data_IF_281879051185
#
_entry.id   IF_281879051185
#
_cell.length_a   1.000
_cell.length_b   1.000
_cell.length_c   1.000
_cell.angle_alpha   90.00
_cell.angle_beta   90.00
_cell.angle_gamma   90.00
#
_symmetry.space_group_name_H-M   'P 1'
#
loop_
_entity.id
_entity.type
_entity.pdbx_description
1 polymer ?
#
# COMPACT_ATOMS: atom_id res chain seq x y z
N UNK A 1 -28.58 -14.03 29.96
CA UNK A 1 -29.87 -14.51 29.74
C UNK A 1 -30.75 -13.07 29.83
N UNK A 2 -30.51 -12.22 30.86
CA UNK A 2 -31.73 -11.39 30.95
C UNK A 2 -31.24 -10.37 29.76
N UNK A 3 -29.76 -9.79 29.49
CA UNK A 3 -28.79 -8.98 27.95
C UNK A 3 -29.94 -9.72 26.93
N UNK A 4 -29.49 -10.58 26.93
CA UNK A 4 -30.40 -11.39 25.31
C UNK A 4 -32.07 -11.29 24.68
N UNK A 5 -32.75 -10.99 26.48
CA UNK A 5 -34.57 -11.29 26.02
C UNK A 5 -34.42 -9.37 25.71
N UNK A 6 -33.46 -8.46 26.12
CA UNK A 6 -33.67 -7.13 26.79
C UNK A 6 -33.11 -6.75 24.81
N UNK A 7 -32.42 -7.23 24.29
CA UNK A 7 -31.72 -7.22 22.69
C UNK A 7 -32.94 -7.50 22.08
N UNK A 8 -33.50 -8.94 21.97
CA UNK A 8 -34.20 -9.11 21.32
C UNK A 8 -36.10 -8.61 21.08
N UNK A 9 -35.97 -8.08 22.62
CA UNK A 9 -37.20 -6.83 22.94
C UNK A 9 -36.97 -5.44 21.76
N UNK A 10 -35.71 -5.00 22.05
CA UNK A 10 -35.59 -3.77 21.53
C UNK A 10 -34.83 -3.73 19.85
N UNK A 11 -34.25 -4.43 19.50
CA UNK A 11 -33.94 -5.16 18.24
C UNK A 11 -35.64 -5.78 17.09
N UNK A 12 -35.94 -6.27 17.86
CA UNK A 12 -37.10 -7.20 17.54
C UNK A 12 -36.45 -8.23 16.41
N UNK A 13 -35.17 -9.04 16.56
CA UNK A 13 -34.33 -9.86 15.81
C UNK A 13 -34.17 -10.66 16.87
N UNK A 14 -34.08 -12.09 16.14
CA UNK A 14 -33.65 -13.48 17.10
C UNK A 14 -32.27 -13.09 17.37
N UNK A 15 -31.88 -13.52 18.55
CA UNK A 15 -30.60 -12.96 19.01
C UNK A 15 -29.82 -14.20 19.15
N UNK A 16 -28.56 -14.39 18.46
CA UNK A 16 -27.49 -16.03 18.62
C UNK A 16 -26.52 -15.54 19.07
N UNK A 17 -25.94 -16.23 20.57
CA UNK A 17 -24.75 -15.89 20.67
C UNK A 17 -23.29 -16.96 20.56
N UNK A 18 -22.76 -15.81 20.05
CA UNK A 18 -21.54 -16.52 19.98
C UNK A 18 -20.26 -16.41 20.88
N UNK A 19 -19.29 -17.18 21.29
CA UNK A 19 -17.88 -17.56 22.00
C UNK A 19 -16.82 -16.90 21.32
N UNK A 20 -16.41 -15.75 20.92
CA UNK A 20 -15.59 -15.04 20.49
C UNK A 20 -13.76 -14.41 21.73
N UNK A 21 -13.19 -14.34 20.73
CA UNK A 21 -11.36 -13.79 21.85
C UNK A 21 -12.42 -12.11 21.69
N UNK A 22 -11.00 -11.33 22.80
CA UNK A 22 -11.29 -10.51 22.97
C UNK A 22 -10.84 -9.21 21.81
N UNK A 23 -10.00 -9.95 21.37
CA UNK A 23 -9.63 -9.42 19.99
C UNK A 23 -10.55 -9.32 18.84
N UNK A 24 -11.38 -10.55 18.90
CA UNK A 24 -12.41 -10.81 17.72
C UNK A 24 -13.55 -10.15 18.28
N UNK A 25 -13.64 -9.18 19.03
CA UNK A 25 -14.98 -8.82 19.42
C UNK A 25 -14.66 -7.32 19.39
N UNK A 26 -13.51 -6.74 19.52
CA UNK A 26 -13.12 -5.35 19.87
C UNK A 26 -12.86 -5.11 18.13
N UNK A 27 -12.42 -5.66 17.09
CA UNK A 27 -12.39 -6.04 15.67
C UNK A 27 -13.90 -5.95 15.13
N UNK A 28 -14.87 -6.50 15.57
CA UNK A 28 -16.46 -6.63 15.35
C UNK A 28 -16.75 -4.93 15.61
N UNK A 29 -16.56 -4.84 17.24
CA UNK A 29 -17.09 -3.35 17.42
C UNK A 29 -16.72 -2.38 16.10
N UNK A 30 -15.58 -2.55 15.94
CA UNK A 30 -14.73 -1.10 15.43
C UNK A 30 -15.05 -1.36 13.91
N UNK A 31 -15.45 -2.94 13.67
CA UNK A 31 -15.97 -2.97 12.10
C UNK A 31 -17.17 -2.14 11.93
N UNK A 32 -18.56 -2.53 12.95
CA UNK A 32 -19.68 -2.43 12.84
C UNK A 32 -19.84 -1.01 13.48
N UNK A 33 -19.30 -0.31 14.29
CA UNK A 33 -19.52 0.79 15.40
C UNK A 33 -18.21 1.95 15.39
N UNK A 34 -17.20 1.71 14.59
CA UNK A 34 -15.91 2.42 14.45
C UNK A 34 -16.09 3.85 13.99
N UNK A 35 -17.23 3.61 13.34
CA UNK A 35 -17.64 5.46 12.41
C UNK A 35 -18.29 6.41 13.56
N UNK A 36 -19.57 5.73 14.36
CA UNK A 36 -19.84 6.16 15.63
C UNK A 36 -18.79 6.52 16.63
N UNK A 37 -17.86 5.58 17.16
CA UNK A 37 -16.52 6.56 17.73
C UNK A 37 -15.72 6.89 17.60
N UNK A 38 -15.38 7.06 15.69
CA UNK A 38 -14.75 8.38 15.37
C UNK A 38 -15.46 9.57 15.37
N UNK A 39 -17.09 9.90 15.08
CA UNK A 39 -17.87 10.71 15.39
C UNK A 39 -17.46 11.30 16.52
N UNK A 40 -17.90 10.65 17.84
CA UNK A 40 -17.96 10.80 19.23
C UNK A 40 -16.26 11.55 19.91
N UNK A 41 -15.68 11.13 19.02
CA UNK A 41 -14.49 12.19 19.59
C UNK A 41 -13.99 13.17 18.62
N UNK A 42 -14.31 13.19 17.86
CA UNK A 42 -14.66 14.38 16.76
C UNK A 42 -15.18 15.52 17.35
N UNK A 43 -16.84 15.66 17.69
CA UNK A 43 -17.29 15.77 18.65
C UNK A 43 -16.88 16.64 20.02
N UNK A 44 -15.99 15.57 20.66
CA UNK A 44 -15.25 16.23 22.07
C UNK A 44 -14.47 17.09 21.56
N UNK A 45 -13.45 16.63 20.56
CA UNK A 45 -12.40 17.92 19.94
C UNK A 45 -13.48 19.19 20.00
N UNK A 46 -14.37 19.12 19.03
CA UNK A 46 -14.60 20.43 18.44
C UNK A 46 -15.40 21.13 19.84
N UNK A 47 -15.67 20.51 21.08
CA UNK A 47 -16.71 20.77 22.32
C UNK A 47 -14.99 21.73 23.10
N UNK A 48 -14.03 20.88 23.21
CA UNK A 48 -12.59 21.54 23.84
C UNK A 48 -11.77 22.62 22.66
N UNK A 49 -11.77 22.42 21.45
CA UNK A 49 -11.41 23.75 21.08
C UNK A 49 -12.39 25.07 20.96
N UNK A 50 -13.56 24.64 21.24
CA UNK A 50 -14.67 26.09 21.45
C UNK A 50 -14.49 26.59 22.88
N UNK A 51 -14.81 25.94 23.86
CA UNK A 51 -13.88 25.77 25.23
C UNK A 51 -12.62 26.77 25.40
N UNK A 52 -11.36 26.39 24.21
CA UNK A 52 -10.19 27.12 24.23
C UNK A 52 -10.40 28.88 23.52
N UNK A 53 -11.05 28.66 22.78
CA UNK A 53 -11.14 29.69 21.80
C UNK A 53 -12.29 31.08 23.17
N UNK A 54 -12.79 30.50 23.87
CA UNK A 54 -13.61 31.53 24.74
C UNK A 54 -12.45 31.95 25.70
N UNK A 55 -11.57 30.93 26.01
CA UNK A 55 -10.33 30.98 27.38
C UNK A 55 -9.51 31.72 26.82
N UNK A 56 -8.97 31.77 25.86
CA UNK A 56 -7.76 32.79 24.94
C UNK A 56 -7.97 34.08 24.98
N UNK A 57 -9.20 34.11 25.36
CA UNK A 57 -9.55 35.92 25.49
C UNK A 57 -9.08 36.55 26.73
N UNK A 58 -8.36 35.30 27.67
CA UNK A 58 -8.24 36.62 28.71
C UNK A 58 -6.43 35.39 29.57
N UNK A 59 -5.40 35.77 28.73
CA UNK A 59 -4.22 36.19 29.41
C UNK A 59 -3.81 34.34 29.64
N UNK A 60 -2.82 33.69 29.27
CA UNK A 60 -1.17 33.53 29.64
C UNK A 60 -0.67 33.12 29.01
N UNK A 61 0.52 33.24 28.79
CA UNK A 61 1.51 32.13 28.09
C UNK A 61 2.47 32.06 29.32
N UNK A 62 2.57 30.70 29.65
CA UNK A 62 3.30 30.03 30.25
C UNK A 62 3.33 28.55 29.92
N UNK A 63 5.03 28.22 30.19
CA UNK A 63 5.36 27.26 29.88
C UNK A 63 4.62 25.54 30.09
N UNK A 64 4.40 24.96 29.41
CA UNK A 64 4.35 23.59 29.81
C UNK A 64 5.28 22.62 29.24
N UNK A 65 5.85 22.19 29.79
CA UNK A 65 6.49 20.69 29.36
C UNK A 65 5.54 19.45 29.30
N UNK A 66 5.31 19.27 27.82
CA UNK A 66 4.44 18.19 26.93
C UNK A 66 5.01 16.94 27.19
N UNK A 67 4.30 16.65 28.27
CA UNK A 67 4.50 15.00 28.40
C UNK A 67 4.01 14.34 27.07
N UNK A 68 4.60 13.24 26.77
CA UNK A 68 4.43 12.49 25.06
C UNK A 68 3.33 11.57 25.68
N UNK A 69 3.10 10.99 26.94
CA UNK A 69 1.82 10.66 27.23
C UNK A 69 0.42 11.32 26.79
N UNK A 70 0.56 12.48 26.83
CA UNK A 70 -0.93 13.57 26.71
C UNK A 70 -0.91 13.96 25.83
N UNK A 71 0.25 13.67 24.82
CA UNK A 71 -0.14 14.10 22.92
C UNK A 71 -0.93 12.65 22.37
N UNK A 72 -0.38 12.01 22.98
CA UNK A 72 -0.80 10.46 22.50
C UNK A 72 -2.56 10.26 22.72
N UNK A 73 -2.92 10.79 23.17
CA UNK A 73 -4.40 10.88 23.84
C UNK A 73 -5.27 11.84 23.59
N UNK A 74 -4.72 12.88 22.84
CA UNK A 74 -4.76 13.79 22.52
C UNK A 74 -6.42 13.90 21.35
N UNK A 75 -7.69 13.87 21.22
CA UNK A 75 -8.76 13.75 20.43
C UNK A 75 -8.73 13.71 19.15
N UNK A 76 -7.91 14.52 18.37
CA UNK A 76 -6.87 14.92 17.18
C UNK A 76 -6.28 13.62 16.83
N UNK A 77 -5.58 13.15 17.50
CA UNK A 77 -4.84 12.15 17.61
C UNK A 77 -5.62 10.95 17.13
N UNK A 78 -6.12 10.27 18.69
CA UNK A 78 -6.96 9.21 18.01
C UNK A 78 -7.71 9.42 16.86
N UNK A 79 -8.59 10.43 16.76
CA UNK A 79 -9.12 10.69 15.42
C UNK A 79 -8.43 10.26 13.93
N UNK A 80 -7.38 10.95 13.84
CA UNK A 80 -6.24 10.39 12.80
C UNK A 80 -5.66 8.87 13.05
N UNK A 81 -5.95 8.96 13.95
CA UNK A 81 -5.27 6.78 14.24
C UNK A 81 -6.75 5.61 13.78
N UNK A 82 -7.96 6.57 13.93
CA UNK A 82 -8.91 5.72 14.09
C UNK A 82 -9.54 5.71 12.56
N UNK A 83 -9.19 6.74 11.71
CA UNK A 83 -9.35 6.82 10.28
C UNK A 83 -8.70 6.12 9.14
N UNK A 84 -7.69 6.06 9.71
CA UNK A 84 -6.47 5.37 9.24
C UNK A 84 -6.98 3.60 9.52
N UNK A 85 -7.39 3.11 11.14
CA UNK A 85 -7.16 1.87 11.47
C UNK A 85 -8.49 1.42 10.68
N UNK A 86 -9.78 1.71 10.82
CA UNK A 86 -10.85 1.65 10.25
C UNK A 86 -10.49 1.50 8.26
N UNK A 87 -10.07 2.69 7.86
CA UNK A 87 -9.46 2.15 6.15
C UNK A 87 -8.18 0.69 6.44
N UNK A 88 -8.39 0.23 7.16
CA UNK A 88 -6.94 -0.63 7.25
C UNK A 88 -7.83 -1.77 7.10
N UNK A 89 -8.90 -1.72 8.03
CA UNK A 89 -9.52 -3.27 8.26
C UNK A 89 -10.45 -2.91 6.92
N UNK A 90 -11.33 -2.06 6.51
CA UNK A 90 -11.80 -2.41 5.28
C UNK A 90 -11.19 -2.21 3.80
N UNK A 91 -9.90 -2.39 4.06
CA UNK A 91 -8.81 -3.12 2.69
C UNK A 91 -9.02 -1.80 1.81
N UNK A 92 -9.04 -0.92 2.69
CA UNK A 92 -8.69 0.69 1.84
C UNK A 92 -7.37 0.49 0.60
N UNK A 93 -7.01 0.70 0.35
CA UNK A 93 -5.65 0.98 -0.73
C UNK A 93 -5.36 2.82 -0.79
N UNK A 94 -6.01 3.97 -0.49
CA UNK A 94 -6.38 4.84 -0.63
C UNK A 94 -7.15 5.75 0.01
N UNK A 95 -6.73 6.83 1.60
CA UNK A 95 -7.83 7.63 2.31
C UNK A 95 -7.57 8.82 1.41
N UNK A 96 -8.61 9.08 1.01
CA UNK A 96 -8.74 10.79 1.09
C UNK A 96 -9.28 12.09 1.70
N UNK A 97 -8.48 12.78 2.06
CA UNK A 97 -9.45 13.77 3.33
C UNK A 97 -9.42 15.28 2.88
N UNK A 98 -10.89 15.56 2.40
CA UNK A 98 -10.95 16.38 1.67
C UNK A 98 -11.73 17.45 2.66
N UNK A 99 -10.63 18.79 2.36
CA UNK A 99 -11.73 20.23 2.24
C UNK A 99 -12.16 20.29 0.89
N UNK A 100 -13.81 20.71 1.60
CA UNK A 100 -14.66 21.33 1.01
C UNK A 100 -15.27 22.88 1.25
N UNK A 101 -16.19 23.56 0.85
CA UNK A 101 -17.11 24.80 1.22
C UNK A 101 -17.38 24.74 2.65
N UNK A 102 -18.08 24.06 2.91
CA UNK A 102 -18.60 23.63 4.61
C UNK A 102 -18.63 22.29 5.11
N UNK A 103 -17.33 21.90 4.78
CA UNK A 103 -17.31 20.46 5.54
C UNK A 103 -16.15 19.97 4.79
N UNK A 104 -15.16 19.07 6.22
CA UNK A 104 -14.15 17.67 5.66
C UNK A 104 -14.77 16.58 5.29
N UNK A 105 -14.38 16.24 3.84
CA UNK A 105 -14.92 14.70 3.55
C UNK A 105 -14.15 13.33 3.77
N UNK A 106 -14.36 12.80 3.91
CA UNK A 106 -13.33 11.43 4.20
C UNK A 106 -13.81 10.42 3.39
N UNK A 107 -13.48 9.57 2.19
CA UNK A 107 -13.59 8.71 1.58
C UNK A 107 -11.96 7.83 1.24
N UNK A 108 -12.70 6.52 1.16
CA UNK A 108 -11.71 5.28 1.15
C UNK A 108 -11.68 4.79 -0.26
N UNK A 109 -10.74 4.55 -0.96
CA UNK A 109 -10.82 3.72 -2.25
C UNK A 109 -11.01 2.26 -1.64
N UNK A 110 -11.94 1.73 -2.18
CA UNK A 110 -11.91 0.15 -1.84
C UNK A 110 -12.29 -0.55 -3.19
N UNK A 111 -11.89 -1.49 -3.47
CA UNK A 111 -11.43 -2.55 -4.58
C UNK A 111 -11.33 -1.19 -6.38
N UNK A 112 -10.63 -0.05 -5.90
CA UNK A 112 -10.51 0.60 -6.88
C UNK A 112 -12.08 1.72 -6.92
N UNK A 113 -12.90 1.86 -5.99
CA UNK A 113 -13.97 2.96 -6.03
C UNK A 113 -14.10 3.15 -4.95
N UNK A 114 -13.73 4.66 -4.97
CA UNK A 114 -14.31 6.05 -3.96
C UNK A 114 -15.41 6.25 -2.83
N UNK A 115 -15.36 5.54 -1.78
CA UNK A 115 -16.43 5.52 -1.09
C UNK A 115 -16.29 6.92 0.03
N UNK A 116 -17.92 7.87 0.30
CA UNK A 116 -17.53 8.94 1.48
C UNK A 116 -17.69 8.24 2.46
N UNK A 117 -17.13 7.82 3.40
CA UNK A 117 -17.25 6.97 4.72
C UNK A 117 -17.49 7.83 6.04
N UNK A 118 -16.92 9.55 5.69
CA UNK A 118 -17.05 10.19 7.27
C UNK A 118 -17.04 11.66 6.75
N UNK A 119 -17.89 12.66 7.61
CA UNK A 119 -17.91 14.23 7.06
C UNK A 119 -17.58 14.60 8.58
N UNK A 120 -17.09 15.63 8.49
CA UNK A 120 -16.58 16.90 9.68
C UNK A 120 -17.36 18.14 9.32
N UNK A 121 -16.98 18.67 10.87
CA UNK A 121 -16.54 19.93 10.17
C UNK A 121 -15.89 20.80 9.82
N UNK A 122 -15.32 21.54 9.12
CA UNK A 122 -14.30 22.49 8.25
C UNK A 122 -13.20 23.06 9.44
N UNK A 123 -13.91 23.73 10.35
CA UNK A 123 -13.17 23.19 11.65
C UNK A 123 -12.28 22.93 12.45
N UNK A 124 -12.40 21.13 12.07
CA UNK A 124 -11.35 19.55 12.28
C UNK A 124 -9.86 20.12 11.16
N UNK A 125 -10.21 20.39 10.01
CA UNK A 125 -8.94 20.45 8.58
C UNK A 125 -7.80 20.70 9.44
N UNK A 126 -7.34 22.00 9.77
CA UNK A 126 -6.66 22.26 10.63
C UNK A 126 -5.69 20.89 11.62
N UNK A 127 -6.74 21.01 12.50
CA UNK A 127 -6.06 19.87 13.07
C UNK A 127 -5.44 18.53 12.57
N UNK A 128 -6.42 17.82 11.59
CA UNK A 128 -5.93 16.80 11.03
C UNK A 128 -4.82 16.76 10.32
N UNK A 129 -4.93 17.65 9.70
CA UNK A 129 -3.88 17.98 8.29
C UNK A 129 -2.34 18.19 9.58
N UNK A 130 -2.57 18.75 10.46
CA UNK A 130 -1.33 19.16 11.17
C UNK A 130 -0.76 18.02 12.11
N UNK A 131 -2.00 17.22 12.82
CA UNK A 131 -1.36 15.97 12.65
C UNK A 131 -0.63 14.85 11.75
N UNK A 132 -1.29 14.92 11.16
CA UNK A 132 -0.76 13.71 9.70
C UNK A 132 0.78 14.56 9.16
N UNK A 133 0.73 15.48 9.33
CA UNK A 133 2.13 16.16 9.08
C UNK A 133 3.27 16.24 9.96
N UNK A 134 2.90 16.36 11.22
CA UNK A 134 3.88 15.69 12.24
C UNK A 134 4.02 14.21 11.86
N UNK A 135 3.03 13.37 11.73
CA UNK A 135 3.40 11.52 11.87
C UNK A 135 4.18 11.47 10.88
N UNK A 136 3.94 12.76 9.61
CA UNK A 136 4.77 12.31 8.71
C UNK A 136 5.75 12.85 8.28
N UNK A 137 6.36 13.61 9.28
CA UNK A 137 7.91 14.46 9.40
C UNK A 137 7.69 15.86 8.42
N UNK A 138 6.82 16.29 7.99
CA UNK A 138 6.26 17.43 7.32
C UNK A 138 6.26 18.23 7.89
N UNK A 139 6.47 19.95 7.29
CA UNK A 139 6.83 21.05 7.98
C UNK A 139 4.92 21.46 8.02
N UNK A 140 4.55 21.82 9.72
CA UNK A 140 3.29 22.06 9.57
C UNK A 140 2.76 23.72 9.16
N UNK A 141 3.99 24.66 9.25
CA UNK A 141 3.69 25.88 8.84
C UNK A 141 3.80 26.15 7.49
N UNK A 142 4.20 25.38 6.57
CA UNK A 142 4.23 25.68 5.44
C UNK A 142 2.61 25.43 4.88
N UNK A 143 1.45 25.60 4.38
CA UNK A 143 0.18 25.78 3.68
C UNK A 143 0.46 25.52 2.22
N UNK A 144 1.46 26.48 1.81
CA UNK A 144 1.04 26.73 0.37
C UNK A 144 1.58 26.07 -0.40
N UNK A 145 2.26 25.17 -0.35
CA UNK A 145 3.38 24.20 -1.11
C UNK A 145 2.75 22.85 -0.44
N UNK A 146 2.96 22.11 -2.17
CA UNK A 146 2.44 20.52 -1.85
C UNK A 146 3.83 20.11 -1.21
N UNK A 147 3.22 18.68 0.04
CA UNK A 147 4.58 18.52 0.36
C UNK A 147 4.09 16.50 0.45
N UNK A 148 4.96 15.86 0.78
CA UNK A 148 4.59 14.34 1.15
C UNK A 148 5.27 13.80 2.29
N UNK A 149 5.40 13.10 3.05
CA UNK A 149 5.83 12.32 3.86
C UNK A 149 5.61 10.63 3.98
N UNK A 150 5.62 9.90 4.83
CA UNK A 150 6.02 8.83 4.97
C UNK A 150 5.52 8.64 6.81
N UNK A 151 4.41 7.48 7.04
CA UNK A 151 3.69 7.20 8.62
C UNK A 151 4.30 5.62 8.01
N UNK A 152 4.70 5.21 9.52
CA UNK A 152 4.76 3.78 9.95
C UNK A 152 3.80 3.68 10.98
N UNK A 153 2.27 2.41 10.59
CA UNK A 153 1.40 2.34 11.88
C UNK A 153 1.02 1.16 11.90
N UNK A 154 1.04 0.59 13.17
CA UNK A 154 0.92 -0.88 13.45
C UNK A 154 -0.68 -0.60 13.76
N UNK A 155 -1.57 -1.79 13.16
CA UNK A 155 -2.95 -1.96 12.93
C UNK A 155 -3.01 -3.60 13.02
N UNK A 156 -3.87 -4.23 13.98
CA UNK A 156 -3.86 -5.30 14.18
C UNK A 156 -2.88 -6.16 13.93
N UNK A 157 -1.37 -5.87 14.72
CA UNK A 157 -0.27 -6.62 14.64
C UNK A 157 0.69 -6.70 13.34
N UNK A 158 0.04 -6.01 12.51
CA UNK A 158 0.78 -5.52 10.90
C UNK A 158 1.27 -3.89 11.06
N UNK A 159 2.25 -4.31 10.41
CA UNK A 159 2.80 -2.50 10.38
C UNK A 159 2.52 -2.85 8.52
N UNK A 160 1.90 -1.09 8.76
CA UNK A 160 1.40 -0.52 7.56
C UNK A 160 2.47 0.31 7.76
N UNK A 161 2.97 0.69 6.23
CA UNK A 161 3.73 2.00 5.40
C UNK A 161 2.50 3.13 4.58
N UNK A 162 2.43 4.20 5.02
CA UNK A 162 1.62 4.66 4.43
C UNK A 162 2.20 6.45 3.90
N UNK A 163 1.97 6.40 2.52
CA UNK A 163 2.77 6.95 1.76
C UNK A 163 1.27 8.42 1.82
N UNK A 164 2.03 9.75 2.01
CA UNK A 164 1.21 11.02 2.64
C UNK A 164 2.00 11.59 1.75
N UNK A 165 0.47 12.10 0.65
CA UNK A 165 0.73 13.42 -0.44
C UNK A 165 -0.29 14.82 0.59
N UNK A 166 0.12 15.83 0.50
CA UNK A 166 -0.71 16.68 0.82
C UNK A 166 -0.75 17.86 -0.25
N UNK A 167 -1.44 18.41 -0.84
CA UNK A 167 -1.79 19.61 -1.59
C UNK A 167 -2.49 20.50 -1.27
N UNK A 168 -2.36 21.82 -1.22
CA UNK A 168 -2.91 23.01 -1.24
C UNK A 168 -4.24 23.48 -1.83
N UNK A 169 -5.62 23.27 -1.50
CA UNK A 169 -6.90 23.73 -2.44
C UNK A 169 -7.25 24.39 -1.91
N UNK A 170 -8.29 25.52 -3.08
CA UNK A 170 -8.55 26.38 -2.40
C UNK A 170 -9.83 26.57 -0.62
N UNK A 171 -10.55 25.12 -0.58
CA UNK A 171 -10.81 25.01 0.60
C UNK A 171 -10.10 24.73 1.70
N UNK A 172 -8.79 24.62 1.35
CA UNK A 172 -7.94 24.26 2.38
C UNK A 172 -7.15 23.05 1.72
N UNK A 173 -5.99 22.70 2.64
CA UNK A 173 -5.34 21.59 2.40
C UNK A 173 -5.93 20.06 2.38
N UNK A 174 -5.95 19.52 0.95
CA UNK A 174 -5.90 18.10 0.73
C UNK A 174 -5.11 16.86 1.08
N UNK A 175 -5.14 16.15 1.94
CA UNK A 175 -4.62 14.85 2.17
C UNK A 175 -5.10 13.65 1.38
N UNK A 176 -3.85 12.83 0.47
CA UNK A 176 -4.32 11.81 0.21
C UNK A 176 -2.84 10.51 0.76
N UNK A 177 -3.47 9.38 1.74
CA UNK A 177 -2.73 8.32 2.28
C UNK A 177 -2.99 7.42 1.70
N UNK A 178 -2.00 6.54 1.12
CA UNK A 178 -2.02 5.26 0.47
C UNK A 178 -1.07 4.37 1.53
N UNK A 179 -1.94 3.38 1.63
CA UNK A 179 -2.08 2.46 2.75
C UNK A 179 -1.04 1.14 1.83
N UNK A 180 0.06 0.70 2.27
CA UNK A 180 0.57 -0.42 1.85
C UNK A 180 1.18 -1.40 3.39
N UNK A 181 0.67 -2.79 2.94
CA UNK A 181 0.92 -3.72 4.16
C UNK A 181 2.42 -3.93 3.89
N UNK A 182 3.43 -3.95 5.21
CA UNK A 182 4.44 -4.62 5.24
C UNK A 182 4.37 -6.16 5.32
N UNK A 183 3.54 -6.86 5.89
CA UNK A 183 3.28 -8.45 5.69
C UNK A 183 2.55 -8.54 4.14
N UNK A 184 2.67 -10.07 4.01
CA UNK A 184 1.97 -10.55 2.38
C UNK A 184 2.49 -10.15 1.78
N UNK A 185 3.08 -9.19 1.11
CA UNK A 185 4.37 -9.32 -0.27
C UNK A 185 5.02 -10.48 -0.53
N UNK A 186 5.41 -11.61 0.54
CA UNK A 186 5.41 -13.46 -0.06
C UNK A 186 4.59 -13.91 0.65
N UNK A 187 3.64 -14.38 -0.68
CA UNK A 187 3.06 -15.28 -0.75
C UNK A 187 3.45 -16.76 -0.70
N UNK A 188 2.83 -18.58 -0.56
CA UNK A 188 2.76 -18.96 -1.24
C UNK A 188 2.44 -19.17 -2.64
N UNK A 189 3.23 -19.65 -3.93
CA UNK A 189 3.22 -19.46 -4.99
C UNK A 189 2.42 -19.77 -5.26
N UNK A 190 1.10 -20.76 -4.34
CA UNK A 190 0.17 -21.84 -5.26
C UNK A 190 -0.74 -20.40 -5.04
N UNK A 191 -0.75 -19.10 -3.72
CA UNK A 191 -1.56 -18.08 -3.72
C UNK A 191 -2.04 -17.38 -5.02
N UNK A 192 -0.68 -17.22 -6.47
CA UNK A 192 -0.39 -16.33 -6.78
C UNK A 192 -1.61 -15.99 -7.82
N UNK A 193 -2.18 -17.27 -8.30
CA UNK A 193 -3.41 -17.51 -8.68
C UNK A 193 -3.40 -18.09 -10.46
N UNK A 194 -2.35 -18.54 -10.59
CA UNK A 194 -1.66 -18.79 -11.80
C UNK A 194 -2.47 -20.71 -12.05
N UNK A 195 -2.85 -20.66 -13.39
CA UNK A 195 -3.44 -22.11 -13.96
C UNK A 195 -1.84 -23.15 -13.65
N UNK A 196 -1.93 -24.23 -13.22
CA UNK A 196 -1.12 -25.67 -13.45
C UNK A 196 -0.16 -25.36 -14.45
N UNK A 197 -0.31 -24.72 -15.77
CA UNK A 197 0.20 -24.99 -16.88
C UNK A 197 1.05 -23.62 -16.64
N UNK A 198 0.48 -22.34 -16.45
CA UNK A 198 1.35 -21.10 -16.03
C UNK A 198 2.02 -21.66 -15.16
N UNK A 199 1.68 -22.07 -13.96
CA UNK A 199 2.68 -22.45 -13.00
C UNK A 199 3.79 -23.40 -13.33
N UNK A 200 3.94 -23.98 -14.04
CA UNK A 200 5.08 -24.92 -14.76
C UNK A 200 5.97 -23.97 -15.73
N UNK A 201 5.40 -22.87 -16.48
CA UNK A 201 6.02 -22.17 -17.14
C UNK A 201 6.92 -21.39 -16.31
N UNK A 202 6.01 -20.95 -15.29
CA UNK A 202 6.78 -19.81 -14.34
C UNK A 202 8.64 -20.53 -13.87
N UNK A 203 8.23 -21.56 -13.21
CA UNK A 203 9.13 -22.60 -12.96
C UNK A 203 10.04 -22.69 -13.60
N UNK A 204 9.61 -23.13 -15.11
CA UNK A 204 10.70 -23.41 -16.38
C UNK A 204 11.85 -21.79 -16.30
N UNK A 205 10.53 -20.60 -16.27
CA UNK A 205 11.23 -19.81 -16.48
C UNK A 205 12.67 -19.17 -15.23
N UNK A 206 11.83 -19.51 -13.92
CA UNK A 206 12.61 -19.15 -13.08
C UNK A 206 13.94 -20.42 -12.29
N UNK A 207 13.90 -21.51 -13.36
CA UNK A 207 14.86 -22.38 -13.46
C UNK A 207 16.07 -22.11 -13.98
N UNK A 208 15.83 -20.81 -14.97
CA UNK A 208 17.19 -20.94 -15.92
C UNK A 208 18.37 -19.84 -15.08
N UNK A 209 19.42 -19.85 -14.88
CA UNK A 209 20.50 -19.90 -13.92
C UNK A 209 21.24 -18.26 -14.78
N UNK A 210 20.75 -17.83 -15.31
CA UNK A 210 21.21 -16.50 -16.46
C UNK A 210 20.22 -15.94 -17.17
N UNK A 211 19.85 -14.64 -17.37
CA UNK A 211 18.69 -14.02 -18.42
C UNK A 211 17.77 -12.85 -17.81
N UNK A 212 16.76 -12.15 -18.60
CA UNK A 212 15.95 -11.25 -17.85
C UNK A 212 14.44 -12.17 -17.67
N UNK A 213 13.80 -11.63 -16.58
CA UNK A 213 12.47 -12.05 -16.28
C UNK A 213 11.57 -10.83 -16.29
N UNK A 214 10.93 -10.35 -16.82
CA UNK A 214 10.16 -8.97 -16.60
C UNK A 214 9.01 -9.57 -16.25
N UNK A 215 8.17 -8.75 -15.40
CA UNK A 215 6.98 -8.89 -14.88
C UNK A 215 6.31 -7.30 -14.74
N UNK A 216 4.67 -7.52 -16.13
CA UNK A 216 4.64 -6.29 -16.28
C UNK A 216 3.28 -6.56 -16.12
N UNK A 217 2.32 -4.87 -16.29
CA UNK A 217 1.43 -4.40 -15.64
C UNK A 217 1.19 -3.12 -15.12
N UNK A 218 -0.22 -2.74 -15.05
CA UNK A 218 -0.64 -1.48 -14.33
C UNK A 218 -0.10 -1.58 -13.04
N UNK A 219 -0.10 -0.17 -12.48
CA UNK A 219 -0.34 -0.36 -10.95
C UNK A 219 -1.34 -1.47 -9.99
N UNK A 220 -0.71 -1.44 -9.18
CA UNK A 220 -1.45 -2.16 -8.05
C UNK A 220 -2.16 -4.25 -9.12
N UNK A 221 -1.46 -4.54 -9.95
CA UNK A 221 -1.50 -6.05 -10.73
C UNK A 221 -0.48 -6.68 -10.17
N UNK A 222 0.29 -6.64 -8.93
CA UNK A 222 0.61 -7.52 -8.24
C UNK A 222 1.74 -7.82 -8.15
N UNK A 223 2.73 -6.84 -9.38
CA UNK A 223 4.18 -7.26 -9.48
C UNK A 223 5.49 -7.59 -8.54
N UNK A 224 5.06 -6.61 -7.82
CA UNK A 224 6.09 -6.80 -6.33
C UNK A 224 5.81 -8.00 -5.51
N UNK A 225 4.80 -8.44 -5.66
CA UNK A 225 3.98 -9.96 -4.88
C UNK A 225 4.32 -10.66 -5.69
N UNK A 226 4.76 -10.91 -6.84
CA UNK A 226 5.50 -12.35 -7.41
C UNK A 226 6.30 -12.15 -7.56
N UNK A 227 7.06 -11.01 -8.09
CA UNK A 227 9.00 -10.71 -7.90
C UNK A 227 9.16 -11.30 -6.21
N UNK A 228 8.48 -10.56 -4.96
CA UNK A 228 8.74 -11.31 -4.12
C UNK A 228 8.86 -12.65 -3.35
N UNK A 229 7.41 -12.91 -4.44
CA UNK A 229 7.54 -15.02 -3.77
C UNK A 229 8.28 -15.72 -4.95
N UNK A 230 8.96 -15.14 -5.77
CA UNK A 230 9.62 -15.67 -6.68
C UNK A 230 11.44 -15.58 -6.11
N UNK A 231 11.75 -14.16 -5.59
CA UNK A 231 12.95 -14.42 -4.99
C UNK A 231 12.90 -15.27 -3.77
N UNK A 232 11.76 -15.37 -2.17
CA UNK A 232 11.53 -15.64 -1.40
C UNK A 232 11.82 -17.49 -1.77
N UNK A 233 11.53 -17.92 -3.03
CA UNK A 233 11.69 -19.54 -3.66
C UNK A 233 13.18 -19.42 -3.52
N UNK A 234 13.43 -18.62 -4.52
CA UNK A 234 14.99 -18.86 -5.10
C UNK A 234 16.31 -18.66 -3.67
N UNK A 235 16.04 -17.90 -2.66
CA UNK A 235 16.90 -17.96 -1.51
C UNK A 235 17.16 -18.73 -0.46
N UNK A 236 18.30 -19.20 -1.20
CA UNK A 236 18.88 -20.23 -0.44
C UNK A 236 20.17 -19.59 -0.11
N UNK A 237 20.80 -21.09 1.09
CA UNK A 237 22.01 -20.59 1.49
C UNK A 237 23.41 -20.33 0.36
N UNK A 238 23.35 -20.84 -0.54
CA UNK A 238 24.27 -21.22 -1.91
C UNK A 238 24.19 -19.37 -2.76
N UNK A 239 23.01 -19.07 -2.88
CA UNK A 239 22.51 -17.81 -3.97
C UNK A 239 22.83 -16.40 -3.10
N UNK A 240 23.64 -15.74 -3.56
CA UNK A 240 23.22 -13.92 -3.08
C UNK A 240 22.54 -13.54 -3.86
N UNK A 241 21.24 -13.16 -3.42
CA UNK A 241 20.44 -11.95 -4.42
C UNK A 241 20.40 -11.04 -3.54
N UNK A 242 20.87 -10.12 -4.59
CA UNK A 242 20.72 -8.40 -4.11
C UNK A 242 19.65 -7.61 -4.97
N UNK A 243 18.83 -6.65 -4.16
CA UNK A 243 17.44 -6.30 -4.83
C UNK A 243 18.25 -4.41 -5.13
N UNK A 244 17.50 -3.84 -5.99
CA UNK A 244 17.12 -2.04 -5.61
C UNK A 244 16.16 -2.09 -6.26
N UNK A 245 15.77 -1.04 -4.97
CA UNK A 245 13.86 -0.89 -4.99
C UNK A 245 13.80 0.72 -4.80
N UNK A 246 12.97 1.38 -5.17
CA UNK A 246 11.93 2.87 -4.70
C UNK A 246 10.71 3.10 -4.48
N UNK A 247 10.63 2.57 -2.93
CA UNK A 247 11.87 2.27 -2.57
C UNK A 247 11.52 0.49 -2.33
N UNK A 248 11.87 -0.15 -1.22
CA UNK A 248 11.52 -1.21 -0.47
C UNK A 248 10.01 -1.60 0.29
N UNK A 249 9.27 -2.00 -0.54
CA UNK A 249 8.21 -2.52 0.12
C UNK A 249 7.97 -3.76 1.30
N UNK A 250 9.04 -4.65 1.53
CA UNK A 250 8.74 -5.47 2.66
C UNK A 250 9.92 -5.72 2.48
N UNK A 251 11.06 -6.36 3.76
CA UNK A 251 12.23 -7.16 4.16
C UNK A 251 11.66 -8.44 3.91
N UNK A 252 13.39 -9.06 2.84
CA UNK A 252 12.98 -10.42 2.89
C UNK A 252 14.13 -11.02 3.91
N UNK A 253 14.07 -12.04 4.40
CA UNK A 253 15.29 -12.60 5.24
C UNK A 253 16.19 -13.58 3.97
N UNK A 254 17.21 -12.83 4.24
CA UNK A 254 18.64 -13.09 3.59
C UNK A 254 18.73 -13.03 1.97
N UNK A 255 17.88 -11.36 2.18
CA UNK A 255 18.16 -11.05 0.56
C UNK A 255 19.07 -9.43 1.13
N UNK A 256 19.65 -9.04 0.61
CA UNK A 256 20.70 -7.70 0.32
C UNK A 256 19.38 -6.80 -0.24
N UNK A 257 18.61 -6.02 0.31
CA UNK A 257 17.88 -4.86 -0.53
C UNK A 257 18.56 -3.98 0.24
N UNK A 258 18.54 -2.91 -1.21
CA UNK A 258 18.98 -1.61 -1.67
C UNK A 258 18.08 -0.65 -2.07
N UNK A 259 18.17 0.39 -0.64
CA UNK A 259 16.97 1.62 -1.80
C UNK A 259 17.63 3.06 -2.41
N UNK A 260 16.80 2.94 -3.35
CA UNK A 260 17.27 4.42 -3.72
C UNK A 260 17.16 5.60 -3.19
N UNK A 261 17.89 6.21 -3.15
CA UNK A 261 18.20 7.88 -3.06
C UNK A 261 18.87 8.73 -2.96
N UNK A 262 17.88 10.07 -4.04
CA UNK A 262 18.39 10.39 -4.85
C UNK A 262 19.12 11.51 -4.10
N UNK A 263 19.07 11.86 -2.88
CA UNK A 263 19.70 12.70 -2.15
C UNK A 263 21.16 12.67 -1.82
N UNK A 264 21.53 11.31 -2.01
CA UNK A 264 22.91 10.56 -1.97
C UNK A 264 23.17 10.29 -3.35
N UNK A 265 22.76 10.53 -4.66
CA UNK A 265 22.83 10.16 -5.69
C UNK A 265 22.78 8.94 -6.15
N UNK A 266 21.97 7.97 -5.34
CA UNK A 266 21.86 6.38 -5.18
C UNK A 266 20.80 5.85 -6.28
N UNK A 267 21.11 6.35 -7.82
CA UNK A 267 19.89 5.57 -8.53
C UNK A 267 19.71 4.37 -8.80
N UNK A 268 18.74 4.03 -9.62
CA UNK A 268 19.02 2.53 -9.74
C UNK A 268 20.11 2.03 -10.87
N UNK A 269 20.12 2.95 -11.82
CA UNK A 269 22.00 2.70 -12.60
C UNK A 269 22.87 2.50 -11.65
N UNK A 270 23.23 3.61 -10.78
CA UNK A 270 24.11 3.18 -9.60
C UNK A 270 24.43 2.33 -8.94
N UNK A 271 23.36 2.42 -8.46
CA UNK A 271 23.43 0.93 -7.05
C UNK A 271 23.67 -0.50 -8.44
N UNK A 272 23.22 -0.76 -9.69
CA UNK A 272 23.12 -1.73 -10.35
C UNK A 272 24.58 -1.66 -11.11
N UNK A 273 25.09 -0.75 -11.00
CA UNK A 273 26.71 -0.61 -10.99
C UNK A 273 27.64 -1.18 -9.93
N UNK A 274 27.12 -0.93 -8.80
CA UNK A 274 27.57 -1.54 -7.47
C UNK A 274 27.28 -2.93 -7.33
N UNK A 275 26.40 -3.11 -7.44
CA UNK A 275 25.65 -4.58 -6.99
C UNK A 275 26.38 -5.24 -8.28
N UNK A 276 26.49 -4.97 -9.17
CA UNK A 276 27.48 -6.30 -10.15
C UNK A 276 29.47 -6.70 -9.66
N UNK A 277 29.71 -5.74 -8.68
CA UNK A 277 30.69 -5.88 -7.99
C UNK A 277 30.50 -6.36 -6.54
N UNK A 278 29.34 -6.97 -6.11
CA UNK A 278 28.95 -7.85 -5.28
C UNK A 278 28.88 -9.32 -4.88
N UNK A 279 29.43 -9.63 -6.28
CA UNK A 279 29.30 -11.66 -6.57
C UNK A 279 27.56 -11.77 -6.44
N UNK A 280 26.89 -10.85 -7.06
CA UNK A 280 25.54 -11.30 -7.29
C UNK A 280 25.29 -12.99 -8.13
N UNK A 281 24.42 -13.63 -7.59
CA UNK A 281 23.62 -14.34 -8.29
C UNK A 281 22.35 -14.21 -9.12
N UNK A 282 21.83 -13.51 -8.33
CA UNK A 282 20.16 -12.74 -8.99
C UNK A 282 20.36 -11.16 -8.03
N UNK A 283 19.76 -10.81 -9.56
CA UNK A 283 19.40 -9.36 -8.86
C UNK A 283 17.98 -8.77 -9.47
N UNK A 284 17.83 -8.14 -8.60
CA UNK A 284 16.35 -7.38 -8.78
C UNK A 284 16.46 -6.39 -8.89
N UNK A 285 15.84 -5.80 -9.88
CA UNK A 285 15.49 -4.28 -10.15
C UNK A 285 14.13 -3.96 -9.43
N UNK A 286 13.67 -3.15 -9.28
CA UNK A 286 12.01 -2.70 -9.05
C UNK A 286 11.45 -2.13 -10.03
N UNK A 287 11.94 -1.70 -10.86
CA UNK A 287 11.74 -1.05 -11.93
C UNK A 287 12.16 -0.37 -13.28
N UNK A 288 12.45 -0.91 -14.61
CA UNK A 288 13.08 -0.06 -15.49
C UNK A 288 12.69 0.55 -15.92
N UNK A 289 13.03 2.43 -15.98
CA UNK A 289 12.35 3.34 -16.48
C UNK A 289 12.80 4.21 -17.68
N UNK A 290 14.63 3.77 -17.29
CA UNK A 290 15.13 4.41 -18.31
C UNK A 290 16.46 3.47 -19.23
N UNK A 291 16.55 4.23 -20.45
CA UNK A 291 18.39 3.61 -21.06
C UNK A 291 18.74 2.95 -20.34
N UNK A 292 20.01 3.71 -19.09
CA UNK A 292 20.77 3.53 -18.65
C UNK A 292 20.41 2.09 -17.68
N UNK A 293 19.56 1.83 -16.96
CA UNK A 293 19.34 1.19 -16.23
C UNK A 293 18.67 -0.30 -17.21
N UNK A 294 18.02 -0.06 -18.20
CA UNK A 294 18.09 -1.11 -19.20
C UNK A 294 19.10 -2.02 -19.91
N UNK A 295 20.13 -0.98 -20.37
CA UNK A 295 21.41 -1.37 -20.87
C UNK A 295 22.30 -1.98 -19.82
N UNK A 296 22.30 -1.69 -18.53
CA UNK A 296 23.18 -2.21 -17.64
C UNK A 296 22.44 -3.74 -16.97
N UNK A 297 20.65 -3.71 -16.93
CA UNK A 297 20.21 -4.77 -16.81
C UNK A 297 20.37 -6.09 -17.59
N UNK A 298 20.06 -5.52 -19.12
CA UNK A 298 20.45 -6.72 -20.07
C UNK A 298 21.78 -7.09 -20.13
N UNK A 299 22.94 -6.15 -19.79
CA UNK A 299 24.30 -6.96 -20.05
C UNK A 299 24.41 -7.76 -19.11
N UNK A 300 24.25 -7.58 -17.50
CA UNK A 300 24.19 -8.20 -16.71
C UNK A 300 23.76 -9.66 -17.27
N UNK A 301 22.65 -9.37 -17.51
CA UNK A 301 21.75 -11.01 -18.00
C UNK A 301 22.31 -11.75 -19.00
N UNK A 302 23.26 -11.44 -19.89
CA UNK A 302 23.77 -12.11 -21.03
C UNK A 302 25.02 -12.22 -20.14
N UNK A 303 25.72 -11.92 -19.34
CA UNK A 303 27.10 -11.90 -18.42
C UNK A 303 26.68 -12.96 -17.24
N UNK A 304 25.25 -13.50 -17.31
CA UNK A 304 25.70 -14.88 -16.28
C UNK A 304 24.58 -14.38 -14.98
N UNK A 305 23.91 -13.40 -14.77
CA UNK A 305 22.75 -13.08 -14.14
C UNK A 305 21.70 -13.51 -14.19
N UNK A 306 21.27 -13.99 -13.53
CA UNK A 306 19.80 -13.99 -13.16
C UNK A 306 19.12 -12.32 -12.63
N UNK A 307 18.33 -11.74 -13.50
CA UNK A 307 17.75 -10.37 -13.66
C UNK A 307 16.07 -10.39 -13.21
N UNK A 308 15.97 -10.01 -12.66
CA UNK A 308 14.52 -10.29 -12.22
C UNK A 308 13.56 -8.28 -12.38
N UNK A 309 12.86 -7.88 -12.74
CA UNK A 309 12.66 -6.81 -13.30
C UNK A 309 10.81 -6.40 -13.35
N UNK A 310 10.60 -5.03 -13.15
CA UNK A 310 9.08 -4.62 -13.78
C UNK A 310 9.26 -3.59 -14.52
N UNK A 311 8.04 -3.83 -15.32
CA UNK A 311 7.79 -2.66 -16.73
C UNK A 311 6.83 -2.33 -16.74
N UNK A 312 6.14 -1.27 -16.51
CA UNK A 312 4.51 -0.77 -17.17
C UNK A 312 3.93 -0.74 -18.48
N UNK A 313 3.83 -2.09 -18.58
CA UNK A 313 3.44 -2.06 -20.47
C UNK A 313 2.13 -3.16 -20.24
N UNK A 314 1.22 -2.80 -21.33
CA UNK A 314 -0.33 -3.35 -20.72
C UNK A 314 -0.19 -4.98 -21.40
N UNK A 315 0.57 -5.31 -21.87
CA UNK A 315 1.03 -6.85 -22.59
C UNK A 315 2.69 -7.61 -22.75
N UNK A 316 2.53 -8.56 -22.45
CA UNK A 316 4.20 -9.33 -22.73
C UNK A 316 4.58 -8.98 -23.96
N UNK A 317 4.43 -8.95 -24.92
CA UNK A 317 4.75 -8.26 -26.31
C UNK A 317 5.13 -6.87 -26.27
N UNK A 318 4.15 -6.15 -25.91
CA UNK A 318 4.41 -4.39 -25.32
C UNK A 318 5.96 -4.36 -24.64
N UNK A 319 6.00 -5.25 -23.91
CA UNK A 319 7.57 -4.67 -23.20
C UNK A 319 8.63 -5.05 -23.95
N UNK A 320 8.41 -5.60 -24.75
CA UNK A 320 9.64 -6.19 -25.69
C UNK A 320 9.81 -5.00 -26.56
N UNK A 321 8.50 -4.27 -27.15
CA UNK A 321 8.71 -3.13 -28.15
C UNK A 321 9.44 -1.99 -26.99
N UNK A 322 8.77 -1.85 -25.47
CA UNK A 322 9.49 -1.25 -24.79
C UNK A 322 10.76 -1.05 -24.65
N UNK A 323 11.33 -2.21 -24.12
CA UNK A 323 13.11 -2.66 -24.12
C UNK A 323 13.72 -1.62 -25.80
N UNK A 324 12.74 -2.15 -26.42
CA UNK A 324 13.78 -1.55 -28.23
C UNK A 324 13.25 -0.19 -28.09
N UNK A 325 12.43 0.45 -27.21
CA UNK A 325 12.13 2.23 -27.41
C UNK A 325 12.93 2.68 -26.41
N UNK A 326 13.39 1.96 -25.49
CA UNK A 326 14.57 2.33 -24.47
C UNK A 326 16.10 1.93 -25.10
N UNK A 327 16.16 1.88 -26.44
CA UNK A 327 17.58 1.99 -27.37
C UNK A 327 18.00 0.65 -26.86
N UNK A 328 17.20 -0.76 -26.82
CA UNK A 328 18.36 -1.97 -26.43
C UNK A 328 17.82 -2.52 -27.91
N UNK A 329 18.97 -3.28 -28.40
CA UNK A 329 19.19 -3.66 -29.59
C UNK A 329 18.34 -4.77 -29.75
N UNK A 330 17.66 -5.37 -31.02
CA UNK A 330 16.28 -6.19 -30.83
C UNK A 330 17.20 -7.78 -30.20
N UNK A 331 18.62 -7.56 -31.12
CA UNK A 331 19.50 -9.22 -30.77
C UNK A 331 19.40 -9.16 -29.07
N UNK A 332 20.14 -8.08 -28.59
CA UNK A 332 20.46 -8.09 -27.06
C UNK A 332 19.15 -8.67 -26.52
N UNK A 333 17.63 -8.05 -26.44
CA UNK A 333 16.47 -8.12 -26.33
C UNK A 333 16.01 -9.83 -26.45
N UNK A 334 16.11 -10.21 -27.36
CA UNK A 334 16.41 -11.96 -27.57
C UNK A 334 17.01 -12.54 -27.09
N UNK A 335 18.36 -12.39 -27.22
CA UNK A 335 19.22 -13.26 -25.95
C UNK A 335 19.17 -13.17 -24.60
N UNK A 336 18.56 -12.41 -24.55
CA UNK A 336 18.69 -11.81 -22.88
C UNK A 336 17.31 -12.30 -21.72
N UNK A 337 16.91 -12.32 -22.94
CA UNK A 337 14.96 -12.18 -22.62
C UNK A 337 14.62 -13.77 -22.11
N UNK A 338 14.59 -14.64 -20.86
CA UNK A 338 14.13 -15.60 -20.65
C UNK A 338 12.57 -15.79 -20.13
N UNK A 339 11.98 -14.88 -20.06
CA UNK A 339 10.21 -14.69 -19.94
C UNK A 339 9.84 -13.19 -19.68
N UNK A 340 8.46 -13.07 -19.90
CA UNK A 340 8.29 -11.81 -19.90
C UNK A 340 6.54 -12.38 -19.08
N UNK A 341 6.22 -11.62 -18.22
CA UNK A 341 4.88 -12.37 -17.45
C UNK A 341 3.86 -11.42 -17.28
N UNK A 342 2.94 -10.71 -18.25
CA UNK A 342 1.71 -9.82 -17.93
C UNK A 342 0.66 -10.60 -16.93
N UNK A 343 0.78 -9.39 -16.00
CA UNK A 343 -0.47 -9.39 -15.33
C UNK A 343 -1.45 -9.10 -14.71
N UNK A 344 -2.62 -9.25 -14.20
CA UNK A 344 -3.80 -8.12 -14.08
C UNK A 344 -4.34 -9.01 -12.73
N UNK A 345 -4.81 -8.36 -11.61
CA UNK A 345 -5.64 -8.54 -10.76
C UNK A 345 -7.51 -8.68 -10.84
N UNK A 346 -7.99 -9.83 -10.61
CA UNK A 346 -9.35 -9.59 -11.24
C UNK A 346 -9.82 -9.85 -9.67
N UNK A 347 -11.31 -9.97 -9.27
CA UNK A 347 -11.85 -10.42 -8.20
C UNK A 347 -12.25 -11.53 -8.43
N UNK A 348 -11.96 -12.50 -6.81
CA UNK A 348 -12.54 -13.97 -6.77
C UNK A 348 -13.68 -14.02 -6.00
N UNK A 349 -14.47 -14.64 -6.86
CA UNK A 349 -16.00 -15.68 -6.15
C UNK A 349 -15.33 -15.87 -4.68
N UNK A 350 -16.00 -15.26 -3.49
CA UNK A 350 -15.81 -16.09 -2.50
C UNK A 350 -16.56 -17.43 -2.31
N UNK A 351 -15.24 -18.20 -2.05
CA UNK A 351 -15.23 -19.89 -1.61
C UNK A 351 -16.44 -20.18 -0.90
N UNK A 352 -16.95 -19.36 -0.13
CA UNK A 352 -18.10 -19.88 0.40
C UNK A 352 -19.92 -19.94 0.16
N UNK A 353 -19.93 -18.57 -0.57
CA UNK A 353 -20.81 -18.17 -1.19
C UNK A 353 -21.27 -18.39 -2.36
N UNK A 354 -20.41 -18.24 -2.92
CA UNK A 354 -20.12 -18.96 -4.70
C UNK A 354 -21.43 -19.81 -5.07
N UNK A 355 -22.13 -19.49 -6.32
CA UNK A 355 -22.83 -20.57 -6.94
C UNK A 355 -23.04 -20.77 -8.12
N UNK A 356 -23.04 -21.78 -8.90
CA UNK A 356 -23.17 -21.50 -10.10
C UNK A 356 -24.61 -21.50 -10.90
N UNK A 357 -24.33 -21.01 -11.74
CA UNK A 357 -25.29 -19.94 -12.36
C UNK A 357 -24.98 -20.40 -14.54
N UNK A 358 -26.40 -21.09 -14.65
CA UNK A 358 -26.38 -21.22 -16.05
C UNK A 358 -26.46 -19.49 -16.68
N UNK A 359 -25.43 -19.37 -17.57
CA UNK A 359 -25.27 -18.13 -18.47
C UNK A 359 -26.34 -18.39 -19.11
N UNK A 360 -26.78 -16.58 -19.66
CA UNK A 360 -27.97 -16.16 -20.21
C UNK A 360 -27.61 -16.05 -21.45
N UNK A 361 -28.41 -15.61 -22.37
CA UNK A 361 -28.08 -15.28 -24.02
C UNK A 361 -27.08 -14.28 -24.61
N UNK A 362 -26.88 -13.26 -23.61
CA UNK A 362 -25.76 -12.17 -23.69
C UNK A 362 -24.22 -12.73 -23.10
N UNK A 363 -24.57 -13.58 -22.08
CA UNK A 363 -23.28 -13.93 -21.74
C UNK A 363 -22.64 -15.04 -22.73
N UNK A 364 -23.27 -15.70 -23.37
CA UNK A 364 -23.06 -16.86 -23.98
C UNK A 364 -22.27 -16.58 -25.48
N UNK A 365 -22.54 -14.94 -25.70
CA UNK A 365 -22.30 -14.39 -27.31
C UNK A 365 -20.94 -13.98 -26.66
N UNK A 366 -20.77 -13.43 -25.48
CA UNK A 366 -19.49 -12.70 -25.11
C UNK A 366 -18.16 -13.89 -24.94
N UNK A 367 -18.69 -14.83 -24.24
CA UNK A 367 -17.93 -16.48 -23.83
C UNK A 367 -17.37 -17.47 -25.50
#
# INVERSE_FOLDING_TARGET
IMAMDDLSIITNLQIEPVVATTTDIRIAIDKYFGEAAAQSVAAQYAKERNQHKKAVSAKDEANKEVNEEVIDNSPIVVLVRTIIEQAVRQGTSDIHIEALEEKVRIRYRIDGSLKEVMSYELSLLDGIVARIKIAGGMDISEKRKPQDGRITQIVDKVEYDIRVSILPTVHGEKVVMRLTSKQGLTKPKSALGFTEEEMKKFDGILANPHGIVLVTGPTGSGKSTTLYTALSELNTEDVNIITVEDPVEANIDGINQVQVNPKAEMTFAAALRSILRQDPDIIMIGEIRDNETASIAVQASITGHLVVSTLHTNSAAATITRLADMGIEPYLIADATVGVIAQRLVKRLCPECKRTKYADKFEKEIL
#
